data_IF_715618781267
#
_entry.id   IF_715618781267
#
_cell.length_a   1.000
_cell.length_b   1.000
_cell.length_c   1.000
_cell.angle_alpha   90.00
_cell.angle_beta   90.00
_cell.angle_gamma   90.00
#
_symmetry.space_group_name_H-M   'P 1'
#
loop_
_entity.id
_entity.type
_entity.pdbx_description
1 polymer ?
#
# COMPACT_ATOMS: atom_id res chain seq x y z
N UNK A 1 -24.68 7.85 -12.21
CA UNK A 1 -22.98 7.60 -11.77
C UNK A 1 -23.41 6.94 -10.28
N UNK A 2 -22.68 5.70 -9.73
CA UNK A 2 -22.25 4.65 -8.54
C UNK A 2 -21.78 5.63 -8.01
N UNK A 3 -21.51 5.98 -7.01
CA UNK A 3 -20.47 6.20 -6.19
C UNK A 3 -19.92 5.62 -4.67
N UNK A 4 -18.73 5.16 -4.61
CA UNK A 4 -18.33 4.86 -3.20
C UNK A 4 -16.76 5.45 -2.85
N UNK A 5 -16.85 6.01 -1.42
CA UNK A 5 -16.16 7.15 -1.28
C UNK A 5 -15.35 6.78 -0.09
N UNK A 6 -14.06 6.62 0.02
CA UNK A 6 -12.90 5.73 1.16
C UNK A 6 -11.56 6.29 0.50
N UNK A 7 -11.09 6.02 2.04
CA UNK A 7 -9.10 6.06 1.99
C UNK A 7 -8.67 4.98 0.87
N UNK A 8 -9.25 3.63 1.12
CA UNK A 8 -8.99 2.36 0.35
C UNK A 8 -7.36 2.10 0.51
N UNK A 9 -6.50 2.91 1.36
CA UNK A 9 -5.05 2.23 1.62
C UNK A 9 -4.65 0.55 1.63
N UNK A 10 -3.55 0.41 0.66
CA UNK A 10 -3.49 -0.92 0.55
C UNK A 10 -3.96 -2.07 -0.52
N UNK A 11 -5.83 -1.03 -1.00
CA UNK A 11 -6.40 -1.94 -1.61
C UNK A 11 -6.81 -3.27 -1.64
N UNK A 12 -7.12 -3.86 -0.19
CA UNK A 12 -6.77 -5.07 0.53
C UNK A 12 -8.02 -5.92 0.71
N UNK A 13 -8.26 -7.20 0.40
CA UNK A 13 -9.12 -7.74 0.38
C UNK A 13 -10.80 -7.15 0.39
N UNK A 14 -10.78 -6.15 1.73
CA UNK A 14 -12.08 -6.54 2.32
C UNK A 14 -12.07 -4.81 1.16
N UNK A 15 -11.10 -4.21 0.85
CA UNK A 15 -11.42 -3.24 -0.02
C UNK A 15 -12.22 -3.68 -1.44
N UNK A 16 -11.49 -4.49 -2.01
CA UNK A 16 -11.46 -5.38 -3.09
C UNK A 16 -13.32 -5.50 -3.28
N UNK A 17 -13.68 -6.59 -2.39
CA UNK A 17 -15.08 -6.88 -2.37
C UNK A 17 -16.15 -5.16 -2.48
N UNK A 18 -15.86 -4.57 -1.96
CA UNK A 18 -16.34 -2.92 -1.64
C UNK A 18 -16.30 -2.67 -3.34
N UNK A 19 -15.25 -2.54 -3.92
CA UNK A 19 -14.92 -2.24 -5.32
C UNK A 19 -15.95 -3.08 -6.21
N UNK A 20 -16.14 -4.70 -6.41
CA UNK A 20 -16.72 -5.30 -6.79
C UNK A 20 -17.99 -5.39 -7.10
N UNK A 21 -18.72 -4.69 -5.54
CA UNK A 21 -19.76 -4.68 -5.42
C UNK A 21 -20.62 -3.18 -6.13
N UNK A 22 -19.43 -2.07 -6.42
CA UNK A 22 -19.56 -1.49 -6.96
C UNK A 22 -19.74 -1.04 -8.41
N UNK A 23 -18.43 -1.80 -8.83
CA UNK A 23 -18.88 -2.54 -10.48
C UNK A 23 -19.92 -3.04 -10.73
N UNK A 24 -20.42 -4.16 -9.49
CA UNK A 24 -21.82 -5.03 -10.33
C UNK A 24 -22.96 -3.71 -10.16
N UNK A 25 -23.09 -2.83 -9.02
CA UNK A 25 -23.92 -2.07 -9.48
C UNK A 25 -23.89 -1.33 -9.99
N UNK A 26 -23.12 -0.63 -11.06
CA UNK A 26 -23.27 0.33 -11.73
C UNK A 26 -23.38 -0.66 -13.07
N UNK A 27 -23.03 -1.60 -13.37
CA UNK A 27 -22.91 -2.30 -14.58
C UNK A 27 -24.64 -2.71 -14.43
N UNK A 28 -25.31 -3.19 -13.31
CA UNK A 28 -26.52 -3.67 -13.49
C UNK A 28 -27.85 -2.25 -13.90
N UNK A 29 -27.41 -0.98 -13.61
CA UNK A 29 -28.24 0.12 -13.65
C UNK A 29 -27.51 0.50 -15.21
N UNK A 30 -26.81 0.19 -15.73
CA UNK A 30 -26.10 0.94 -16.99
C UNK A 30 -25.57 2.38 -16.71
N UNK A 31 -24.66 2.22 -15.60
CA UNK A 31 -24.24 3.95 -14.99
C UNK A 31 -22.96 3.36 -14.92
N UNK A 32 -22.10 4.39 -14.59
CA UNK A 32 -20.68 4.51 -14.46
C UNK A 32 -20.40 4.53 -13.10
N UNK A 33 -19.47 3.61 -12.48
CA UNK A 33 -18.82 2.83 -11.59
C UNK A 33 -17.66 4.65 -10.93
N UNK A 34 -17.74 4.79 -9.64
CA UNK A 34 -16.77 6.17 -9.35
C UNK A 34 -16.19 5.46 -7.93
N UNK A 35 -15.23 5.49 -7.34
CA UNK A 35 -14.01 5.65 -6.58
C UNK A 35 -13.90 7.08 -6.48
N UNK A 36 -14.35 7.62 -5.19
CA UNK A 36 -13.80 8.62 -4.94
C UNK A 36 -12.95 8.71 -3.73
N UNK A 37 -11.50 9.30 -3.86
CA UNK A 37 -10.52 8.75 -2.35
C UNK A 37 -9.66 10.10 -2.54
N UNK A 38 -8.76 10.22 -1.06
CA UNK A 38 -8.50 11.44 -0.91
C UNK A 38 -6.97 11.58 -0.80
N UNK A 39 -6.13 12.77 -0.72
CA UNK A 39 -4.78 13.15 -0.97
C UNK A 39 -4.82 14.66 -0.31
N UNK A 40 -3.99 14.15 0.86
CA UNK A 40 -3.14 13.81 0.99
C UNK A 40 -3.82 12.69 2.48
N UNK A 41 -3.37 11.89 3.17
CA UNK A 41 -4.08 10.90 3.65
C UNK A 41 -4.96 11.85 5.07
N UNK A 42 -5.87 11.52 5.31
CA UNK A 42 -6.58 12.32 6.63
C UNK A 42 -5.94 12.68 7.81
N UNK A 43 -5.25 11.53 7.96
CA UNK A 43 -4.88 11.89 9.25
C UNK A 43 -3.31 12.48 9.14
N UNK A 44 -2.94 12.96 8.19
CA UNK A 44 -1.94 13.67 7.92
C UNK A 44 -2.01 15.02 8.24
N UNK A 45 -3.41 15.07 7.84
CA UNK A 45 -3.58 16.69 8.07
C UNK A 45 -4.35 16.99 8.98
N UNK A 46 -4.97 16.45 10.04
CA UNK A 46 -5.76 16.38 11.27
C UNK A 46 -5.13 16.39 12.26
N UNK A 47 -4.09 15.35 12.20
CA UNK A 47 -3.08 14.79 13.53
C UNK A 47 -1.80 15.34 13.75
N UNK A 48 -0.91 16.64 14.82
CA UNK A 48 0.21 16.55 14.89
C UNK A 48 1.38 15.44 14.71
N UNK A 49 0.81 14.61 15.36
CA UNK A 49 1.45 12.89 15.00
C UNK A 49 1.62 12.03 13.79
N UNK A 50 1.09 12.66 12.89
CA UNK A 50 0.81 12.18 11.60
C UNK A 50 2.17 12.23 10.99
N UNK A 51 3.20 12.46 11.24
CA UNK A 51 4.63 12.06 10.71
C UNK A 51 4.99 10.44 10.61
N UNK A 52 4.02 9.75 12.00
CA UNK A 52 4.29 7.88 11.50
C UNK A 52 3.49 7.45 11.14
N UNK A 53 2.55 7.90 10.46
CA UNK A 53 1.56 7.27 9.32
C UNK A 53 2.59 7.00 8.05
N UNK A 54 2.68 5.48 8.15
CA UNK A 54 3.33 4.97 6.72
C UNK A 54 1.95 4.34 5.96
N UNK A 55 1.70 4.59 4.55
CA UNK A 55 1.24 4.38 3.64
C UNK A 55 1.45 2.54 3.04
N UNK A 56 0.42 2.24 2.64
CA UNK A 56 0.40 0.73 1.95
C UNK A 56 0.81 0.94 0.84
N UNK A 57 -0.50 1.62 0.32
CA UNK A 57 -0.21 2.00 -1.25
C UNK A 57 0.30 3.25 -1.92
N UNK A 58 1.04 3.64 -2.70
CA UNK A 58 1.24 4.74 -3.22
C UNK A 58 0.15 5.32 -3.84
N UNK A 59 -0.02 6.75 -4.18
CA UNK A 59 -1.91 7.28 -4.73
C UNK A 59 -1.49 6.08 -6.32
N UNK A 60 -0.19 6.28 -6.96
CA UNK A 60 -0.20 5.78 -8.28
C UNK A 60 -0.74 4.49 -8.11
N UNK A 61 -0.01 3.66 -7.45
CA UNK A 61 -0.50 2.31 -7.21
C UNK A 61 -2.22 1.90 -6.84
N UNK A 62 -2.45 2.51 -6.15
CA UNK A 62 -4.21 2.84 -5.56
C UNK A 62 -4.60 3.04 -6.82
N UNK A 63 -4.56 4.18 -7.66
CA UNK A 63 -5.69 4.32 -8.70
C UNK A 63 -5.03 3.25 -10.09
N UNK A 64 -4.40 2.78 -9.75
CA UNK A 64 -3.96 1.68 -10.97
C UNK A 64 -5.04 0.38 -10.67
N UNK A 65 -4.56 0.13 -9.01
CA UNK A 65 -5.51 -0.84 -9.02
C UNK A 65 -7.02 -1.00 -8.99
N UNK A 66 -7.08 0.28 -8.14
CA UNK A 66 -8.88 0.33 -8.46
C UNK A 66 -9.53 0.50 -9.92
N UNK A 67 -8.83 0.81 -11.04
CA UNK A 67 -8.96 0.74 -12.41
C UNK A 67 -8.50 -0.83 -12.84
N UNK A 68 -7.83 -1.98 -12.89
CA UNK A 68 -7.44 -2.85 -12.93
C UNK A 68 -8.85 -3.84 -12.59
N UNK A 69 -9.53 -3.49 -10.64
CA UNK A 69 -10.99 -3.99 -10.75
C UNK A 69 -12.00 -4.00 -11.21
N UNK A 70 -11.92 -2.80 -12.60
CA UNK A 70 -13.07 -2.54 -13.28
C UNK A 70 -13.33 -0.85 -12.85
N UNK A 71 -13.29 -0.62 -12.04
CA UNK A 71 -13.44 1.11 -11.52
C UNK A 71 -13.41 1.83 -12.83
N UNK A 72 -14.26 3.04 -13.50
CA UNK A 72 -14.57 3.61 -14.22
C UNK A 72 -13.84 4.45 -14.03
N UNK A 73 -13.83 5.43 -13.10
CA UNK A 73 -13.67 6.54 -12.97
C UNK A 73 -12.86 6.77 -11.60
N UNK A 74 -11.79 7.12 -10.83
CA UNK A 74 -10.69 7.11 -9.91
C UNK A 74 -10.92 8.44 -9.90
N UNK A 75 -11.05 9.38 -8.81
CA UNK A 75 -11.12 10.68 -8.15
C UNK A 75 -10.93 11.14 -6.75
N UNK A 76 -9.88 12.07 -7.07
CA UNK A 76 -8.80 12.18 -5.80
C UNK A 76 -9.11 13.35 -5.52
N UNK A 77 -9.95 13.55 -4.17
CA UNK A 77 -10.30 14.96 -3.83
C UNK A 77 -8.82 15.13 -2.75
N UNK A 78 -8.44 16.58 -2.76
CA UNK A 78 -7.72 17.22 -1.40
C UNK A 78 -7.99 17.31 -0.32
N UNK A 79 -7.47 17.04 0.29
CA UNK A 79 -8.04 16.96 2.14
C UNK A 79 -7.12 17.90 2.49
N UNK A 80 -7.66 18.67 2.49
CA UNK A 80 -7.80 20.41 3.16
C UNK A 80 -8.52 20.19 4.67
N UNK A 81 -7.83 21.51 5.40
CA UNK A 81 -8.42 21.64 7.09
C UNK A 81 -10.09 22.02 6.19
N UNK A 82 -10.25 22.72 5.05
CA UNK A 82 -11.36 23.56 5.00
C UNK A 82 -12.75 22.34 3.94
N UNK A 83 -11.79 21.43 3.57
CA UNK A 83 -12.74 20.47 3.22
C UNK A 83 -12.84 19.24 4.38
N UNK A 84 -12.00 18.94 5.27
CA UNK A 84 -12.37 18.37 6.62
C UNK A 84 -13.45 19.22 7.67
N UNK A 85 -13.41 20.08 7.06
CA UNK A 85 -14.74 20.96 8.17
C UNK A 85 -16.29 20.83 7.54
N UNK A 86 -16.37 20.06 6.16
CA UNK A 86 -17.64 19.66 5.30
C UNK A 86 -18.30 18.69 6.09
N UNK A 87 -19.40 18.83 6.22
CA UNK A 87 -20.41 18.35 7.14
C UNK A 87 -20.91 16.91 5.99
N UNK A 88 -21.72 16.44 6.27
CA UNK A 88 -21.87 14.71 5.51
C UNK A 88 -23.02 15.48 4.76
N UNK A 89 -24.36 16.21 4.77
CA UNK A 89 -24.87 16.85 3.99
C UNK A 89 -24.50 17.78 2.82
N UNK A 90 -23.78 18.21 3.09
CA UNK A 90 -22.61 19.44 2.14
C UNK A 90 -21.47 18.39 1.21
N UNK A 91 -21.03 17.35 1.89
CA UNK A 91 -20.26 15.93 0.93
C UNK A 91 -20.93 15.33 -0.13
N UNK A 92 -22.70 15.42 0.75
CA UNK A 92 -23.94 14.41 -0.35
C UNK A 92 -24.04 15.54 -1.77
N UNK A 93 -24.26 16.38 -1.17
CA UNK A 93 -24.97 17.91 -2.22
C UNK A 93 -23.67 17.66 -3.31
N UNK A 94 -22.06 17.78 -2.71
CA UNK A 94 -21.62 18.39 -3.56
C UNK A 94 -20.72 16.81 -4.15
N UNK A 95 -21.27 15.47 -4.09
CA UNK A 95 -20.86 14.69 -4.92
C UNK A 95 -22.06 14.45 -6.24
N UNK A 96 -23.18 14.50 -5.66
CA UNK A 96 -24.38 14.97 -6.40
C UNK A 96 -24.36 15.62 -7.36
N UNK A 97 -23.34 16.73 -7.39
CA UNK A 97 -23.44 18.37 -8.32
C UNK A 97 -22.18 17.82 -9.34
N UNK A 98 -21.05 18.26 -8.45
CA UNK A 98 -19.79 17.60 -9.44
C UNK A 98 -20.01 16.45 -10.55
N UNK A 99 -20.29 15.84 -10.03
CA UNK A 99 -19.76 14.40 -10.28
C UNK A 99 -21.38 13.65 -10.87
N UNK A 100 -22.40 14.32 -11.18
CA UNK A 100 -23.99 13.71 -11.10
C UNK A 100 -23.54 12.16 -10.44
N UNK A 101 -23.38 12.17 -9.05
CA UNK A 101 -23.90 10.80 -8.22
C UNK A 101 -25.79 10.40 -8.38
N UNK A 102 -26.14 9.66 -8.47
CA UNK A 102 -27.33 9.25 -8.32
C UNK A 102 -27.34 7.98 -7.45
N UNK A 103 -26.92 6.69 -7.25
CA UNK A 103 -26.22 6.15 -6.01
C UNK A 103 -25.09 5.92 -5.19
N UNK A 104 -25.27 5.87 -3.93
CA UNK A 104 -24.17 6.17 -3.43
C UNK A 104 -24.22 4.39 -2.63
N UNK A 105 -22.67 3.86 -2.55
CA UNK A 105 -22.44 2.59 -1.75
C UNK A 105 -21.73 2.81 -0.50
N UNK A 106 -22.47 2.21 0.32
CA UNK A 106 -21.96 2.40 1.75
C UNK A 106 -21.54 1.17 2.41
N UNK A 107 -20.60 1.20 2.79
CA UNK A 107 -19.68 0.13 3.70
C UNK A 107 -20.64 0.14 5.42
N UNK A 108 -20.56 -0.96 5.38
CA UNK A 108 -21.12 -0.82 7.47
C UNK A 108 -19.96 -0.09 8.31
N UNK A 109 -19.11 0.41 7.80
CA UNK A 109 -17.89 1.46 8.67
C UNK A 109 -17.76 2.57 8.62
N UNK A 110 -17.92 3.19 7.26
CA UNK A 110 -18.37 4.24 6.51
C UNK A 110 -18.69 4.99 7.34
N UNK A 111 -17.90 6.52 7.70
CA UNK A 111 -18.15 7.50 8.22
C UNK A 111 -18.15 8.86 7.61
N UNK A 112 -18.76 9.84 7.62
CA UNK A 112 -19.07 10.65 6.09
C UNK A 112 -19.16 11.96 7.22
N UNK A 113 -17.96 13.46 6.66
CA UNK A 113 -18.42 14.56 6.86
C UNK A 113 -17.77 14.89 8.38
N UNK A 114 -17.49 16.09 8.43
CA UNK A 114 -16.74 16.31 10.18
C UNK A 114 -17.85 15.82 11.30
N UNK A 115 -18.75 15.72 11.31
CA UNK A 115 -19.91 15.65 12.25
C UNK A 115 -19.90 13.87 12.32
N UNK A 116 -18.96 12.84 11.34
CA UNK A 116 -18.48 11.69 11.44
C UNK A 116 -19.81 10.99 11.53
N UNK A 117 -21.19 11.47 10.66
CA UNK A 117 -22.22 10.49 10.79
C UNK A 117 -21.54 8.83 10.61
N UNK A 118 -22.62 7.89 11.08
CA UNK A 118 -22.42 6.97 10.71
C UNK A 118 -23.20 6.43 9.43
N UNK A 119 -23.06 5.30 8.88
CA UNK A 119 -23.65 4.65 7.77
C UNK A 119 -24.98 4.53 7.50
N UNK A 120 -25.77 4.56 9.24
CA UNK A 120 -27.37 4.69 9.38
C UNK A 120 -27.96 6.32 9.23
N UNK A 121 -26.84 7.27 9.32
CA UNK A 121 -27.17 8.31 9.35
C UNK A 121 -26.95 8.87 8.06
N UNK A 122 -25.63 8.68 7.56
CA UNK A 122 -25.38 8.96 5.87
C UNK A 122 -26.87 8.12 4.99
N UNK A 123 -26.98 6.88 4.89
CA UNK A 123 -28.18 6.15 3.86
C UNK A 123 -29.52 7.41 4.65
N UNK A 124 -29.71 7.73 5.36
CA UNK A 124 -30.65 8.11 5.82
C UNK A 124 -30.98 9.88 4.99
N UNK A 125 -29.73 10.64 4.78
CA UNK A 125 -29.42 11.95 4.71
C UNK A 125 -29.72 11.75 3.04
N UNK A 126 -28.98 11.10 2.56
CA UNK A 126 -28.83 10.13 1.18
C UNK A 126 -29.96 10.51 0.37
N UNK A 127 -30.73 9.24 0.95
CA UNK A 127 -32.38 9.18 0.63
C UNK A 127 -32.85 10.71 0.76
N UNK A 128 -32.80 11.29 1.32
CA UNK A 128 -33.79 12.99 1.52
C UNK A 128 -33.42 13.66 0.80
N UNK A 129 -31.94 13.74 0.38
CA UNK A 129 -31.71 14.41 -0.99
C UNK A 129 -32.04 13.81 -2.42
N UNK A 130 -32.57 12.95 -2.09
CA UNK A 130 -32.83 11.99 -3.77
C UNK A 130 -31.94 11.28 -4.75
N UNK A 131 -30.30 10.73 -3.23
CA UNK A 131 -29.33 9.63 -3.52
C UNK A 131 -29.98 8.09 -3.54
N UNK A 132 -29.94 7.54 -4.26
CA UNK A 132 -29.83 5.93 -3.93
C UNK A 132 -28.75 5.53 -3.24
N UNK A 133 -29.72 4.32 -2.06
CA UNK A 133 -28.34 3.68 -1.34
C UNK A 133 -28.22 2.60 -1.23
N UNK A 134 -26.93 2.32 -1.72
CA UNK A 134 -26.55 0.88 -1.78
C UNK A 134 -25.75 -0.14 -0.90
N UNK A 135 -26.38 -0.70 -0.22
CA UNK A 135 -25.32 -1.27 1.00
C UNK A 135 -24.62 -2.72 0.79
N UNK A 136 -23.43 -2.75 0.76
CA UNK A 136 -22.16 -3.61 0.75
C UNK A 136 -22.83 -4.88 1.69
N UNK A 137 -22.84 -5.94 1.11
CA UNK A 137 -23.19 -7.28 1.64
C UNK A 137 -21.87 -7.27 2.96
N UNK A 138 -21.83 -7.42 3.92
CA UNK A 138 -20.63 -8.50 4.63
C UNK A 138 -20.81 -9.67 4.21
N UNK A 139 -19.32 -10.01 3.54
CA UNK A 139 -19.13 -11.33 3.30
C UNK A 139 -17.84 -11.54 4.29
N UNK A 140 -18.42 -12.61 5.09
CA UNK A 140 -16.86 -12.93 5.44
C UNK A 140 -15.82 -13.75 5.33
N UNK A 141 -14.79 -12.85 5.54
CA UNK A 141 -13.53 -13.47 4.94
C UNK A 141 -13.46 -15.08 5.05
N UNK A 142 -13.17 -15.49 4.04
CA UNK A 142 -13.06 -17.14 3.98
C UNK A 142 -11.75 -17.28 4.99
N UNK A 143 -10.86 -16.36 5.70
CA UNK A 143 -9.81 -16.50 6.50
C UNK A 143 -10.78 -16.10 7.84
N UNK A 144 -11.81 -16.11 7.99
CA UNK A 144 -12.39 -15.88 9.44
C UNK A 144 -11.34 -14.90 10.12
N UNK A 145 -11.02 -13.82 9.26
CA UNK A 145 -10.26 -12.32 10.13
C UNK A 145 -10.66 -11.46 9.58
N UNK A 146 -11.35 -10.67 10.55
CA UNK A 146 -11.74 -9.12 10.14
C UNK A 146 -10.01 -7.91 9.63
N UNK A 147 -9.93 -7.93 7.97
CA UNK A 147 -9.02 -7.29 7.55
C UNK A 147 -9.40 -5.78 7.59
N UNK A 148 -7.49 -5.08 8.08
CA UNK A 148 -7.90 -3.93 8.15
C UNK A 148 -6.43 -3.25 7.56
N UNK A 149 -6.47 -2.12 7.38
CA UNK A 149 -5.06 -1.28 6.88
C UNK A 149 -3.93 -1.51 8.07
N UNK A 150 -4.87 -1.19 9.25
CA UNK A 150 -3.89 -1.05 10.35
C UNK A 150 -3.04 -2.16 10.52
N UNK A 151 -3.90 -3.73 10.95
CA UNK A 151 -3.46 -5.32 10.91
C UNK A 151 -2.46 -5.47 9.70
N UNK A 152 -2.84 -5.05 8.52
CA UNK A 152 -1.53 -5.30 7.79
C UNK A 152 -0.39 -4.52 7.64
N UNK A 153 -0.49 -3.36 8.50
CA UNK A 153 0.62 -2.55 8.37
C UNK A 153 1.70 -3.37 9.92
N UNK A 154 0.27 -3.60 10.67
CA UNK A 154 1.23 -4.54 12.07
C UNK A 154 2.30 -5.44 11.60
N UNK A 155 1.48 -6.46 10.62
CA UNK A 155 2.15 -7.15 10.03
C UNK A 155 3.08 -7.24 9.23
N UNK A 156 3.29 -6.23 8.29
CA UNK A 156 4.70 -5.74 7.30
C UNK A 156 5.79 -4.89 8.57
N UNK A 157 5.33 -4.72 9.85
CA UNK A 157 6.40 -4.00 10.81
C UNK A 157 6.99 -5.11 11.65
N UNK A 158 5.83 -6.00 12.15
CA UNK A 158 6.64 -7.25 12.47
C UNK A 158 7.60 -8.29 10.90
N UNK A 159 7.40 -7.74 9.95
CA UNK A 159 8.04 -9.03 8.49
C UNK A 159 7.00 -10.19 8.83
N UNK A 160 6.08 -10.04 8.62
CA UNK A 160 5.02 -11.10 8.71
C UNK A 160 4.07 -10.85 7.28
N UNK A 161 5.55 -10.99 6.37
CA UNK A 161 4.65 -10.45 4.63
C UNK A 161 3.74 -11.92 4.34
N UNK A 162 3.88 -13.19 4.39
CA UNK A 162 2.92 -13.78 3.82
C UNK A 162 1.40 -13.50 4.54
N UNK A 163 1.42 -13.12 6.01
CA UNK A 163 0.36 -12.96 6.39
C UNK A 163 -0.82 -11.79 5.93
N UNK A 164 0.56 -10.89 5.90
CA UNK A 164 0.17 -9.09 4.93
C UNK A 164 -0.54 -9.44 3.09
N UNK A 165 0.96 -10.20 2.95
CA UNK A 165 0.07 -10.77 1.17
C UNK A 165 -1.22 -11.03 1.67
N UNK A 166 -2.11 -12.06 2.61
CA UNK A 166 -2.92 -12.96 2.08
C UNK A 166 -4.46 -12.09 2.76
N UNK A 167 -3.95 -10.97 3.65
CA UNK A 167 -4.70 -9.97 3.96
C UNK A 167 -4.60 -8.70 2.80
N UNK A 168 -3.91 -8.53 1.98
CA UNK A 168 -3.81 -7.44 0.71
C UNK A 168 -4.30 -8.22 -0.41
N UNK A 169 -4.61 -9.44 -0.38
CA UNK A 169 -4.69 -10.39 -1.75
C UNK A 169 -4.02 -10.38 -2.84
N UNK A 170 -2.57 -10.09 -2.53
CA UNK A 170 -1.65 -9.43 -3.65
C UNK A 170 -0.18 -9.02 -2.96
N UNK A 171 1.18 -9.90 -3.12
CA UNK A 171 2.50 -9.38 -2.87
C UNK A 171 2.88 -8.13 -2.98
N UNK A 172 3.44 -7.83 -1.75
CA UNK A 172 3.55 -6.16 -1.20
C UNK A 172 4.62 -6.06 -2.00
N UNK A 173 4.69 -4.85 -2.47
CA UNK A 173 5.49 -4.38 -3.08
C UNK A 173 6.02 -2.94 -2.83
N UNK A 174 7.50 -2.52 -2.96
CA UNK A 174 7.90 -1.03 -3.10
C UNK A 174 8.94 -0.42 -4.21
N UNK A 175 8.24 0.96 -4.90
CA UNK A 175 8.93 1.63 -5.97
C UNK A 175 9.74 2.58 -5.47
N UNK A 176 10.98 2.21 -6.53
CA UNK A 176 12.53 3.54 -5.94
C UNK A 176 13.33 3.59 -7.45
N UNK A 177 14.29 4.25 -7.02
CA UNK A 177 15.70 4.71 -7.68
C UNK A 177 16.64 4.01 -7.31
N UNK A 178 17.48 3.27 -8.12
CA UNK A 178 18.75 2.95 -7.26
C UNK A 178 19.81 4.27 -7.61
N UNK A 179 19.95 3.82 -5.78
CA UNK A 179 21.19 5.16 -5.36
C UNK A 179 22.51 4.51 -5.42
N UNK A 180 23.75 5.58 -5.28
CA UNK A 180 24.98 4.50 -4.83
C UNK A 180 24.85 4.44 -2.80
N UNK A 181 25.60 3.37 -3.01
CA UNK A 181 25.44 2.63 -1.41
C UNK A 181 27.59 2.63 -1.12
N UNK A 182 27.16 2.11 0.09
CA UNK A 182 28.78 1.76 0.49
C UNK A 182 29.62 0.71 -0.18
N UNK A 183 29.05 0.01 -1.17
CA UNK A 183 29.70 -0.93 -2.13
C UNK A 183 30.40 -2.02 -1.09
N UNK A 184 30.19 -2.07 -0.03
CA UNK A 184 30.61 -3.57 0.49
C UNK A 184 30.51 -4.55 0.03
N UNK A 185 29.38 -4.84 -0.38
CA UNK A 185 28.92 -6.48 -0.86
C UNK A 185 30.05 -6.87 -1.92
N UNK A 186 30.06 -5.64 -2.96
CA UNK A 186 30.84 -6.11 -4.33
C UNK A 186 31.54 -6.40 -3.82
N UNK A 187 32.39 -6.18 -2.44
CA UNK A 187 33.87 -6.95 -2.19
C UNK A 187 33.79 -8.25 -1.73
N UNK A 188 32.75 -8.78 -1.55
CA UNK A 188 32.52 -9.78 -1.05
C UNK A 188 31.94 -10.87 -1.74
N UNK A 189 31.60 -10.53 -3.16
CA UNK A 189 30.94 -11.31 -4.20
C UNK A 189 29.23 -10.75 -4.22
N UNK A 190 28.84 -10.04 -3.04
CA UNK A 190 27.14 -9.71 -3.55
C UNK A 190 26.82 -8.26 -3.62
N UNK A 191 27.03 -8.07 -4.96
CA UNK A 191 26.75 -6.46 -5.25
C UNK A 191 25.54 -6.28 -4.22
N UNK A 192 24.85 -5.01 -4.19
CA UNK A 192 23.63 -4.38 -3.80
C UNK A 192 22.92 -3.62 -4.50
N UNK A 193 22.12 -3.25 -5.04
CA UNK A 193 21.00 -2.43 -5.44
C UNK A 193 20.69 -1.66 -3.98
N UNK A 194 20.87 -0.24 -4.37
CA UNK A 194 20.60 0.51 -2.96
C UNK A 194 18.87 1.33 -3.15
N UNK A 195 17.88 1.36 -3.09
CA UNK A 195 16.59 1.58 -3.26
C UNK A 195 16.19 3.09 -2.57
N UNK A 196 16.23 4.17 -2.96
CA UNK A 196 15.39 5.34 -2.49
C UNK A 196 13.82 5.21 -3.35
N UNK A 197 12.95 5.14 -1.93
CA UNK A 197 11.47 5.31 -2.18
C UNK A 197 11.26 6.25 -3.36
N UNK A 198 10.25 6.53 -3.91
CA UNK A 198 9.39 7.64 -4.66
C UNK A 198 8.64 8.08 -3.28
N UNK A 199 8.19 7.50 -2.95
CA UNK A 199 7.79 8.10 -1.77
C UNK A 199 7.71 7.80 -0.55
N UNK A 200 7.98 8.75 0.25
CA UNK A 200 8.64 8.39 1.49
C UNK A 200 7.27 7.88 2.52
N UNK A 201 5.80 8.21 2.86
CA UNK A 201 5.52 7.92 3.26
C UNK A 201 5.29 6.08 3.13
N UNK A 202 5.93 5.60 2.09
CA UNK A 202 5.50 4.28 2.04
C UNK A 202 5.98 3.55 2.94
N UNK A 203 5.33 2.52 3.21
CA UNK A 203 5.79 1.75 4.30
C UNK A 203 6.64 0.71 4.03
N UNK A 204 7.77 0.44 4.58
CA UNK A 204 9.22 -0.09 4.50
C UNK A 204 8.50 -1.38 5.84
N UNK A 205 9.08 -2.37 5.04
CA UNK A 205 8.45 -3.57 5.88
C UNK A 205 9.51 -3.89 7.16
N UNK A 206 9.41 -4.92 8.58
CA UNK A 206 10.19 -4.65 9.43
C UNK A 206 11.59 -4.87 8.69
N UNK A 207 12.76 -4.50 10.04
CA UNK A 207 14.00 -5.23 9.62
C UNK A 207 14.39 -6.38 9.41
N UNK A 208 15.18 -7.08 8.34
CA UNK A 208 15.19 -8.71 8.36
C UNK A 208 16.02 -8.75 6.60
N UNK A 209 16.62 -9.56 6.45
CA UNK A 209 16.45 -10.20 5.01
C UNK A 209 15.10 -11.20 4.38
N UNK A 210 14.92 -10.42 3.33
CA UNK A 210 13.94 -11.03 2.86
C UNK A 210 13.57 -11.85 1.57
N UNK A 211 13.47 -12.83 1.00
CA UNK A 211 13.12 -13.24 -0.45
C UNK A 211 12.23 -12.37 -0.98
N UNK A 212 12.73 -11.47 -2.28
CA UNK A 212 11.95 -10.17 -3.24
C UNK A 212 12.20 -11.33 -4.51
N UNK A 213 11.18 -10.68 -5.61
CA UNK A 213 11.25 -10.67 -6.76
C UNK A 213 11.77 -9.15 -7.16
N UNK A 214 12.28 -9.30 -7.92
CA UNK A 214 12.65 -7.81 -8.79
C UNK A 214 12.87 -7.58 -9.92
N UNK A 215 11.77 -6.31 -10.36
CA UNK A 215 11.61 -5.85 -11.32
C UNK A 215 12.57 -4.82 -12.13
N UNK A 216 13.35 -4.87 -12.41
CA UNK A 216 14.14 -3.89 -12.96
C UNK A 216 14.86 -3.83 -14.37
N UNK A 217 14.49 -3.07 -15.64
CA UNK A 217 15.04 -3.28 -17.04
C UNK A 217 13.80 -3.68 -17.57
N UNK A 218 12.37 -3.91 -17.39
CA UNK A 218 11.74 -4.90 -17.36
C UNK A 218 11.84 -6.27 -17.79
N UNK A 219 12.61 -6.90 -16.71
CA UNK A 219 13.10 -7.82 -16.87
C UNK A 219 12.93 -8.52 -14.86
N UNK A 220 12.32 -9.51 -14.90
CA UNK A 220 12.23 -9.86 -13.81
C UNK A 220 13.27 -11.17 -13.14
N UNK A 221 13.59 -10.78 -11.99
CA UNK A 221 14.86 -11.07 -11.13
C UNK A 221 14.07 -11.70 -10.10
N UNK A 222 14.52 -12.65 -9.12
CA UNK A 222 14.97 -13.02 -7.98
C UNK A 222 15.95 -12.24 -7.03
N UNK A 223 16.23 -12.39 -5.90
CA UNK A 223 16.99 -11.56 -5.10
C UNK A 223 16.82 -11.94 -3.44
N UNK A 224 17.86 -11.30 -2.69
CA UNK A 224 17.74 -11.12 -0.99
C UNK A 224 17.34 -9.56 -0.86
N UNK A 225 16.77 -9.16 -0.37
CA UNK A 225 16.89 -7.84 0.41
C UNK A 225 16.90 -7.63 1.62
N UNK A 226 18.03 -6.99 2.23
CA UNK A 226 18.37 -6.54 3.32
C UNK A 226 17.24 -5.27 3.73
N UNK A 227 16.60 -5.32 4.91
CA UNK A 227 16.07 -3.50 5.11
C UNK A 227 16.73 -3.75 7.15
N UNK A 228 17.58 -2.66 6.93
CA UNK A 228 18.47 -2.19 7.93
C UNK A 228 18.24 -1.04 8.44
N UNK A 229 19.36 -0.97 9.23
CA UNK A 229 19.62 0.67 10.26
C UNK A 229 20.75 1.05 9.95
N UNK A 230 21.07 2.29 9.17
CA UNK A 230 22.68 2.62 8.84
C UNK A 230 22.38 3.66 9.81
N UNK A 231 23.84 3.64 10.79
CA UNK A 231 24.04 5.15 11.66
C UNK A 231 24.30 6.03 10.82
N UNK A 232 24.03 7.49 10.65
CA UNK A 232 24.24 8.54 9.82
C UNK A 232 24.95 9.41 10.98
N UNK A 233 25.72 9.82 10.37
CA UNK A 233 26.20 10.93 11.70
C UNK A 233 25.18 12.00 12.13
N UNK A 234 24.96 12.32 12.82
CA UNK A 234 23.83 13.39 12.69
C UNK A 234 22.57 13.62 12.46
N UNK A 235 21.85 12.99 12.44
CA UNK A 235 20.41 13.22 12.07
C UNK A 235 19.78 11.33 12.43
N UNK A 236 20.21 10.39 13.26
CA UNK A 236 19.20 8.74 13.79
C UNK A 236 19.35 8.15 12.74
N UNK A 237 18.67 6.91 12.58
CA UNK A 237 19.46 5.87 12.06
C UNK A 237 18.26 5.79 11.00
N UNK A 238 18.60 5.59 9.69
CA UNK A 238 18.35 5.72 8.43
C UNK A 238 17.94 4.61 8.01
N UNK A 239 17.05 4.00 7.79
CA UNK A 239 16.69 2.77 7.34
C UNK A 239 16.98 2.51 5.72
N UNK A 240 17.61 1.41 5.16
CA UNK A 240 18.44 1.06 4.26
C UNK A 240 17.42 0.03 3.28
N UNK A 241 17.33 -0.30 2.66
CA UNK A 241 16.77 -0.71 1.48
C UNK A 241 17.72 -1.53 0.50
N UNK A 242 18.57 -2.78 0.71
CA UNK A 242 19.77 -3.08 -0.19
C UNK A 242 19.28 -4.49 -0.65
N UNK A 243 19.14 -4.49 -1.86
CA UNK A 243 18.61 -5.74 -2.60
C UNK A 243 19.91 -6.45 -3.35
N UNK A 244 20.37 -7.72 -3.29
CA UNK A 244 21.39 -8.35 -3.70
C UNK A 244 20.42 -8.91 -4.87
N UNK A 245 20.43 -9.34 -6.63
CA UNK A 245 19.89 -9.33 -7.41
C UNK A 245 20.43 -10.66 -8.11
N UNK A 246 19.74 -11.78 -8.00
CA UNK A 246 20.47 -13.03 -8.50
C UNK A 246 21.05 -13.30 -10.24
N UNK A 247 22.17 -13.75 -10.38
CA UNK A 247 22.48 -13.55 -11.64
C UNK A 247 22.33 -12.75 -12.21
N UNK A 248 22.47 -11.20 -11.46
CA UNK A 248 23.17 -9.97 -12.48
C UNK A 248 23.36 -9.12 -12.21
N UNK A 249 24.72 -8.21 -13.12
CA UNK A 249 25.62 -7.87 -13.04
C UNK A 249 25.61 -6.17 -13.93
N UNK A 250 24.56 -5.77 -14.48
CA UNK A 250 24.65 -4.75 -15.20
C UNK A 250 24.45 -3.45 -13.94
N UNK A 251 24.90 -2.56 -14.22
CA UNK A 251 24.85 -0.82 -13.92
C UNK A 251 23.37 -0.37 -13.81
N UNK A 252 23.01 -0.60 -13.00
CA UNK A 252 21.40 0.02 -12.55
C UNK A 252 21.26 1.87 -12.21
N UNK A 253 22.49 2.10 -12.11
CA UNK A 253 22.13 3.65 -10.63
C UNK A 253 21.17 4.64 -11.60
N UNK A 254 20.31 5.38 -11.29
CA UNK A 254 19.76 6.18 -11.48
C UNK A 254 18.35 5.74 -12.15
N UNK A 255 18.48 3.99 -12.19
CA UNK A 255 16.97 3.25 -12.70
C UNK A 255 16.31 2.91 -11.93
N UNK A 256 15.01 2.93 -12.31
CA UNK A 256 13.82 2.11 -11.62
C UNK A 256 14.03 0.97 -11.21
N UNK A 257 13.23 0.32 -9.72
CA UNK A 257 13.63 -0.69 -9.42
C UNK A 257 12.11 -0.64 -8.44
N UNK A 258 11.66 -2.13 -8.96
CA UNK A 258 10.30 -2.55 -7.89
C UNK A 258 10.70 -4.09 -7.36
N UNK A 259 10.76 -4.15 -5.95
CA UNK A 259 10.94 -4.75 -5.09
C UNK A 259 9.75 -5.71 -4.31
N UNK A 260 9.66 -6.39 -4.68
CA UNK A 260 7.95 -7.41 -4.16
C UNK A 260 8.35 -8.47 -3.60
N UNK A 261 7.88 -8.58 -2.36
CA UNK A 261 8.29 -9.37 -1.20
C UNK A 261 7.50 -10.49 -0.97
N UNK A 262 7.74 -11.77 -0.53
CA UNK A 262 8.01 -12.70 -0.88
C UNK A 262 7.23 -13.80 0.52
N UNK A 263 8.95 -13.54 1.40
CA UNK A 263 9.04 -13.80 2.52
C UNK A 263 10.15 -13.72 3.52
N UNK A 264 10.20 -13.42 4.55
CA UNK A 264 11.00 -13.18 5.28
C UNK A 264 12.34 -14.16 5.48
N UNK A 265 13.31 -14.21 5.30
CA UNK A 265 14.26 -15.37 5.82
C UNK A 265 14.52 -15.61 6.87
N UNK A 266 15.30 -14.16 7.45
CA UNK A 266 15.95 -13.92 8.87
C UNK A 266 15.60 -12.60 9.44
N UNK A 267 15.82 -12.39 10.42
CA UNK A 267 16.24 -10.99 11.55
C UNK A 267 17.53 -10.68 10.73
N UNK A 268 17.56 -9.23 10.75
CA UNK A 268 19.15 -8.08 10.93
C UNK A 268 19.95 -8.98 11.97
N UNK A 269 21.04 -9.20 12.15
CA UNK A 269 21.98 -9.57 12.93
C UNK A 269 23.25 -9.02 12.64
N UNK A 270 24.28 -8.35 13.15
CA UNK A 270 25.20 -8.24 13.33
C UNK A 270 26.59 -9.42 13.02
N UNK A 271 27.77 -8.92 11.69
CA UNK A 271 29.13 -10.24 11.91
C UNK A 271 30.19 -9.24 12.50
N UNK A 272 31.27 -10.48 12.92
CA UNK A 272 32.55 -10.35 13.53
C UNK A 272 32.77 -9.54 12.60
N UNK A 273 33.00 -10.16 11.24
CA UNK A 273 33.70 -10.43 10.09
C UNK A 273 33.43 -10.05 8.92
N UNK A 274 34.23 -10.11 7.87
CA UNK A 274 33.54 -10.09 6.67
C UNK A 274 33.02 -11.64 6.29
N UNK A 275 34.11 -12.47 6.46
CA UNK A 275 34.14 -13.96 6.01
C UNK A 275 32.72 -14.60 6.70
N UNK A 276 32.52 -14.04 7.93
CA UNK A 276 30.85 -14.27 8.70
C UNK A 276 29.97 -14.14 8.00
N UNK A 277 29.92 -12.77 7.76
CA UNK A 277 29.25 -12.04 6.97
C UNK A 277 28.83 -12.86 5.18
N UNK A 278 29.51 -13.30 4.29
CA UNK A 278 29.97 -13.16 3.01
C UNK A 278 29.36 -15.33 3.70
N UNK A 279 29.72 -16.40 4.36
CA UNK A 279 28.76 -17.55 5.09
C UNK A 279 27.65 -17.18 4.92
N UNK A 280 27.33 -15.92 5.65
CA UNK A 280 25.39 -15.64 6.14
C UNK A 280 24.93 -15.49 4.80
N UNK A 281 25.58 -14.77 3.86
CA UNK A 281 25.01 -14.46 2.17
C UNK A 281 25.01 -15.27 1.71
N UNK A 282 26.04 -16.45 1.42
CA UNK A 282 25.74 -17.28 0.52
C UNK A 282 24.64 -18.89 1.45
N UNK A 283 24.56 -18.82 2.89
CA UNK A 283 23.18 -19.62 3.19
C UNK A 283 21.90 -18.90 2.72
N UNK A 284 21.71 -17.62 3.42
CA UNK A 284 20.50 -16.98 2.77
C UNK A 284 20.04 -17.17 1.22
N UNK A 285 21.44 -16.90 0.22
CA UNK A 285 21.01 -17.44 -1.28
C UNK A 285 20.83 -18.34 -1.18
N UNK A 286 21.26 -19.51 -0.66
CA UNK A 286 20.38 -21.20 -0.89
C UNK A 286 19.21 -21.07 -0.29
N UNK A 287 18.58 -20.51 0.50
CA UNK A 287 17.56 -20.47 1.29
C UNK A 287 16.96 -19.85 0.25
N UNK A 288 17.35 -18.83 -0.46
CA UNK A 288 15.62 -18.07 -1.39
C UNK A 288 15.88 -19.22 -2.46
N UNK A 289 17.12 -19.53 -3.08
CA UNK A 289 16.86 -20.48 -4.27
C UNK A 289 16.31 -21.85 -4.23
N UNK A 290 15.99 -22.32 -2.54
CA UNK A 290 15.08 -23.62 -2.23
C UNK A 290 13.75 -22.94 -2.58
N UNK A 291 13.33 -21.71 -2.81
CA UNK A 291 11.79 -21.22 -2.30
C UNK A 291 11.38 -20.81 -3.94
N UNK A 292 12.27 -21.55 -4.59
CA UNK A 292 11.64 -21.12 -6.23
C UNK A 292 11.08 -22.30 -6.94
#
# INVERSE_FOLDING_TARGET
MVVATGFFDGVHVGHRLVIQQLVEAAAVRGDESMVITFWPHPRNVLQKEARSLRLLTTLAQKKQMLHELGVDRVEVLSFTKDFSAMTMEEYLRHIMKEYGATAILLGYDNRIGCDAADSDQVARMAVSLGLEVIRTEMVPSEAGFAVSSTKIREKLEAGDIKEASQMLGYDYSMHGVVVSGNRLGRTIGFPTANMQLYEPLKLVPGNGVYFVKVNVLDRVFYGMCNIGLRPTVGAGNARTIETNIFGFDEDIYGLDIEVTFISRIREERKFGSLEELKHQLESDRDTCLSLL
#
